data_IF_153518413930
#
_entry.id   IF_153518413930
#
_cell.length_a   1.000
_cell.length_b   1.000
_cell.length_c   1.000
_cell.angle_alpha   90.00
_cell.angle_beta   90.00
_cell.angle_gamma   90.00
#
_symmetry.space_group_name_H-M   'P 1'
#
loop_
_entity.id
_entity.type
_entity.pdbx_description
1 polymer ?
#
# COMPACT_ATOMS: atom_id res chain seq x y z
N UNK A 1 -10.09 5.70 14.58
CA UNK A 1 -9.53 6.41 13.62
C UNK A 1 -8.09 5.19 14.43
N UNK A 2 -7.32 4.63 13.78
CA UNK A 2 -5.87 4.49 14.04
C UNK A 2 -5.18 4.52 13.55
N UNK A 3 -3.86 5.78 13.93
CA UNK A 3 -3.48 6.22 12.87
C UNK A 3 -2.24 4.89 12.34
N UNK A 4 -1.98 4.76 11.40
CA UNK A 4 -1.32 4.04 10.33
C UNK A 4 0.19 4.08 11.17
N UNK A 5 0.25 2.33 11.64
CA UNK A 5 1.35 2.41 12.46
C UNK A 5 2.78 2.87 11.87
N UNK A 6 2.59 2.76 10.50
CA UNK A 6 4.01 2.97 9.99
C UNK A 6 4.33 4.39 9.25
N UNK A 7 3.44 5.48 9.35
CA UNK A 7 3.41 6.73 9.50
C UNK A 7 3.55 7.70 10.25
N UNK A 8 4.99 8.45 10.68
CA UNK A 8 4.95 9.43 11.35
C UNK A 8 5.31 10.86 10.27
N UNK A 9 3.73 11.28 10.21
CA UNK A 9 3.98 13.23 9.45
C UNK A 9 4.07 13.84 10.09
N UNK A 10 5.19 14.63 9.10
CA UNK A 10 5.61 15.89 9.53
C UNK A 10 5.83 16.98 8.57
N UNK A 11 4.37 17.73 9.12
CA UNK A 11 4.19 18.85 7.70
C UNK A 11 3.05 19.95 7.93
N UNK A 12 3.64 21.37 8.62
CA UNK A 12 3.19 22.09 8.87
C UNK A 12 1.41 22.99 7.76
N UNK A 13 1.53 22.28 6.67
CA UNK A 13 0.75 22.34 5.72
C UNK A 13 -0.01 22.09 4.79
N UNK A 14 0.35 20.67 5.17
CA UNK A 14 -0.65 18.91 4.52
C UNK A 14 -1.45 18.56 4.95
N UNK A 15 -2.49 18.84 4.02
CA UNK A 15 -3.62 18.27 4.84
C UNK A 15 -3.33 16.26 4.05
N UNK A 16 -3.65 15.73 4.83
CA UNK A 16 -3.22 14.02 4.95
C UNK A 16 -4.45 13.53 5.75
N UNK A 17 -5.01 12.63 5.09
CA UNK A 17 -6.34 11.72 5.60
C UNK A 17 -6.21 10.77 5.70
N UNK A 18 -5.52 9.59 6.88
CA UNK A 18 -5.50 7.85 6.92
C UNK A 18 -6.81 7.47 7.70
N UNK A 19 -7.18 6.48 6.68
CA UNK A 19 -8.01 5.79 7.65
C UNK A 19 -7.67 4.05 7.35
N UNK A 20 -7.48 3.03 8.09
CA UNK A 20 -7.12 1.25 8.31
C UNK A 20 -7.48 0.97 8.85
N UNK A 21 -7.53 0.06 8.45
CA UNK A 21 -8.41 -1.24 8.95
C UNK A 21 -8.10 -2.66 8.39
N UNK A 22 -7.40 -3.25 9.91
CA UNK A 22 -7.00 -4.55 9.90
C UNK A 22 -8.08 -5.51 9.43
N UNK A 23 -7.14 -6.47 8.18
CA UNK A 23 -8.23 -7.50 7.37
C UNK A 23 -7.87 -8.83 7.98
N UNK A 24 -6.08 -9.43 8.18
CA UNK A 24 -6.05 -10.11 8.81
C UNK A 24 -4.65 -9.72 9.93
N UNK A 25 -4.46 -11.02 10.79
CA UNK A 25 -3.22 -10.49 11.44
C UNK A 25 -1.62 -10.46 9.76
N UNK A 26 -1.27 -9.37 10.75
CA UNK A 26 -0.37 -8.67 9.91
C UNK A 26 -0.59 -7.94 8.62
N UNK A 27 -1.75 -8.13 8.05
CA UNK A 27 -2.40 -7.27 6.53
C UNK A 27 -3.30 -6.03 7.48
N UNK A 28 -3.11 -4.96 6.76
CA UNK A 28 -3.46 -3.75 7.24
C UNK A 28 -3.95 -3.04 5.70
N UNK A 29 -5.52 -3.04 5.70
CA UNK A 29 -5.87 -1.89 4.23
C UNK A 29 -5.27 -0.33 4.85
N UNK A 30 -5.00 0.55 4.11
CA UNK A 30 -4.96 2.01 4.32
C UNK A 30 -5.71 2.49 3.31
N UNK A 31 -6.38 3.53 3.65
CA UNK A 31 -7.15 4.83 2.71
C UNK A 31 -6.24 5.69 3.23
N UNK A 32 -5.80 6.41 1.72
CA UNK A 32 -4.92 7.96 1.79
C UNK A 32 -5.52 9.05 1.29
N UNK A 33 -5.47 9.96 1.31
CA UNK A 33 -5.50 11.26 0.61
C UNK A 33 -4.72 13.02 1.03
N UNK A 34 -3.67 12.99 0.14
CA UNK A 34 -2.90 14.05 0.59
C UNK A 34 -3.35 14.97 -0.41
N UNK A 35 -3.15 16.36 0.03
CA UNK A 35 -3.37 17.55 -0.52
C UNK A 35 -2.13 18.39 -0.31
N UNK A 36 -0.74 18.09 -0.90
CA UNK A 36 0.55 18.67 -0.41
C UNK A 36 1.31 18.39 -2.06
N UNK A 37 1.94 19.62 -2.18
CA UNK A 37 3.05 19.49 -3.48
C UNK A 37 4.50 18.69 -2.71
N UNK A 38 4.58 18.11 -1.32
CA UNK A 38 5.95 17.33 -1.05
C UNK A 38 5.67 17.24 0.26
N UNK A 39 6.25 15.50 0.51
CA UNK A 39 6.05 15.12 2.14
C UNK A 39 7.43 14.31 1.80
N UNK A 40 7.39 14.91 3.23
CA UNK A 40 9.26 13.94 3.59
C UNK A 40 8.61 12.98 4.81
N UNK A 41 9.11 11.71 4.43
CA UNK A 41 8.58 10.30 5.15
C UNK A 41 9.38 9.67 5.74
N UNK A 42 9.58 9.66 6.80
CA UNK A 42 10.39 8.66 7.61
C UNK A 42 9.69 7.53 7.97
N UNK A 43 10.43 6.63 8.09
CA UNK A 43 9.93 5.16 8.35
C UNK A 43 11.34 4.67 9.11
N UNK A 44 11.30 4.07 10.41
CA UNK A 44 12.26 3.37 10.98
C UNK A 44 12.23 2.04 10.00
N UNK A 45 13.13 1.17 9.74
CA UNK A 45 13.28 0.35 9.13
C UNK A 45 12.32 -1.14 10.20
N UNK A 46 11.20 -1.17 9.46
CA UNK A 46 10.21 -2.55 10.34
C UNK A 46 11.54 -3.63 10.51
N UNK A 47 10.78 -4.36 11.79
CA UNK A 47 11.78 -5.32 12.50
C UNK A 47 11.43 -6.47 11.97
N UNK A 48 9.95 -6.11 11.07
CA UNK A 48 10.10 -7.53 10.24
C UNK A 48 10.16 -6.89 8.68
N UNK A 49 9.81 -8.39 7.63
CA UNK A 49 9.61 -8.21 6.37
C UNK A 49 8.27 -7.68 5.71
N UNK A 50 7.99 -5.88 5.87
CA UNK A 50 6.65 -5.99 4.94
C UNK A 50 6.66 -5.16 3.45
N UNK A 51 5.95 -5.76 2.65
CA UNK A 51 5.53 -5.46 1.73
C UNK A 51 4.32 -4.72 1.87
N UNK A 52 4.32 -3.36 0.26
CA UNK A 52 3.14 -2.75 0.23
C UNK A 52 2.71 -2.97 -0.96
N UNK A 53 1.40 -2.95 -0.96
CA UNK A 53 0.50 -2.85 -2.33
C UNK A 53 0.09 -1.67 -2.63
N UNK A 54 -0.01 -0.69 -3.09
CA UNK A 54 -0.35 0.39 -3.46
C UNK A 54 -1.25 0.67 -4.84
N UNK A 55 -1.98 1.29 -4.67
CA UNK A 55 -3.25 1.46 -5.87
C UNK A 55 -3.44 3.01 -5.85
N UNK A 56 -3.00 3.57 -6.67
CA UNK A 56 -3.41 5.20 -7.15
C UNK A 56 -5.09 5.47 -7.55
N UNK A 57 -5.93 6.09 -6.91
CA UNK A 57 -7.20 6.25 -7.66
C UNK A 57 -7.06 7.34 -8.40
N UNK A 58 -6.92 8.46 -7.72
CA UNK A 58 -6.61 9.84 -8.37
C UNK A 58 -5.08 10.64 -8.19
N UNK A 59 -4.76 11.46 -8.97
CA UNK A 59 -3.95 12.14 -8.97
C UNK A 59 -2.67 11.48 -9.15
N UNK A 60 -1.53 11.95 -7.99
CA UNK A 60 -0.23 11.55 -8.98
C UNK A 60 0.94 10.92 -7.84
N UNK A 61 1.49 10.37 -7.05
CA UNK A 61 2.20 10.14 -6.17
C UNK A 61 3.51 9.13 -6.58
N UNK A 62 4.93 10.01 -6.13
CA UNK A 62 6.08 9.29 -6.60
C UNK A 62 7.24 9.22 -5.28
N UNK A 63 7.76 8.35 -5.18
CA UNK A 63 8.80 7.90 -4.30
C UNK A 63 9.89 8.48 -5.08
N UNK A 64 10.79 8.86 -3.96
CA UNK A 64 12.51 8.73 -4.73
C UNK A 64 13.72 7.82 -3.74
N UNK A 65 13.49 6.96 -3.76
CA UNK A 65 14.17 6.08 -2.91
C UNK A 65 15.53 6.15 -2.72
N UNK A 66 16.33 5.53 -1.37
CA UNK A 66 17.73 5.96 -1.12
C UNK A 66 18.60 5.53 -2.66
N UNK A 67 18.60 4.62 -3.04
CA UNK A 67 19.44 3.92 -4.26
C UNK A 67 19.13 4.57 -5.12
N UNK A 68 18.52 5.61 -5.14
CA UNK A 68 18.35 6.73 -6.32
C UNK A 68 17.06 6.67 -7.53
N UNK A 69 16.65 5.16 -7.23
CA UNK A 69 15.59 5.18 -8.43
C UNK A 69 14.48 6.18 -8.08
N UNK A 70 13.36 6.59 -8.49
CA UNK A 70 12.39 6.91 -8.76
C UNK A 70 10.95 6.61 -9.10
N UNK A 71 10.14 6.12 -8.26
CA UNK A 71 9.02 4.92 -8.74
C UNK A 71 7.75 6.26 -8.23
N UNK A 72 6.71 6.39 -9.66
CA UNK A 72 5.63 7.23 -9.93
C UNK A 72 4.39 6.11 -10.03
N UNK A 73 3.18 6.21 -9.71
CA UNK A 73 1.93 6.11 -9.78
C UNK A 73 1.48 7.22 -10.70
N UNK A 74 0.03 6.83 -11.55
CA UNK A 74 -0.82 7.66 -12.00
C UNK A 74 -2.31 6.80 -11.49
N UNK A 75 -3.12 7.45 -12.01
CA UNK A 75 -4.30 6.85 -11.96
C UNK A 75 -4.46 5.70 -12.76
N UNK A 76 -4.81 4.40 -11.51
CA UNK A 76 -5.14 3.08 -11.93
C UNK A 76 -3.72 2.31 -11.66
N UNK A 77 -2.56 3.07 -11.89
CA UNK A 77 -1.56 2.15 -11.25
C UNK A 77 -1.51 1.54 -9.97
N UNK A 78 -1.03 -0.11 -9.97
CA UNK A 78 -0.31 -0.55 -9.18
C UNK A 78 1.32 -0.64 -8.46
N UNK A 79 1.75 -0.27 -7.47
CA UNK A 79 2.65 -0.95 -7.04
C UNK A 79 2.70 -1.68 -6.06
N UNK A 80 4.44 -2.62 -6.23
CA UNK A 80 4.40 -3.86 -4.88
C UNK A 80 5.54 -2.98 -4.18
N UNK A 81 5.97 -3.08 -3.41
CA UNK A 81 7.59 -2.54 -3.04
C UNK A 81 7.70 -3.15 -1.65
N UNK A 82 9.07 -3.17 -0.91
CA UNK A 82 9.52 -3.31 -0.01
C UNK A 82 9.36 -2.03 0.99
N UNK A 83 8.99 -1.93 2.27
CA UNK A 83 9.00 -0.73 3.19
C UNK A 83 10.18 -0.46 3.38
N UNK A 84 11.36 -1.38 3.83
CA UNK A 84 12.58 -1.68 3.81
C UNK A 84 13.45 -0.20 2.72
N UNK A 85 12.95 -0.59 1.10
CA UNK A 85 13.40 0.22 0.59
C UNK A 85 12.91 1.87 0.40
N UNK A 86 11.98 2.09 1.15
CA UNK A 86 11.13 3.52 1.18
C UNK A 86 11.74 3.99 2.44
N UNK A 87 12.49 3.60 3.38
CA UNK A 87 12.70 4.33 4.14
C UNK A 87 13.56 5.46 3.67
N UNK A 88 13.00 6.35 4.81
CA UNK A 88 14.00 7.74 4.67
C UNK A 88 13.80 8.57 3.13
N UNK A 89 12.65 7.65 1.98
CA UNK A 89 12.09 8.17 1.43
C UNK A 89 11.41 9.63 0.74
N UNK A 90 11.69 10.46 -0.34
CA UNK A 90 10.48 11.73 -0.13
C UNK A 90 9.39 11.28 -0.98
N UNK A 91 8.42 11.90 -0.40
CA UNK A 91 7.42 11.25 -1.26
C UNK A 91 6.91 12.64 -2.19
N UNK A 92 6.73 12.85 -3.43
CA UNK A 92 6.22 13.70 -4.07
C UNK A 92 4.86 13.77 -4.64
N UNK A 93 4.16 14.83 -4.92
CA UNK A 93 2.58 15.02 -5.49
C UNK A 93 2.63 15.98 -6.61
N UNK A 94 3.13 15.17 -7.65
CA UNK A 94 3.48 16.37 -9.08
C UNK A 94 1.79 17.13 -8.80
N UNK A 95 0.92 16.73 -8.87
CA UNK A 95 -0.34 17.30 -9.17
C UNK A 95 -0.69 17.81 -7.85
N UNK A 96 -0.07 18.23 -7.28
CA UNK A 96 -0.50 18.75 -5.50
C UNK A 96 -1.67 17.99 -5.08
N UNK A 97 -2.51 16.77 -5.69
CA UNK A 97 -3.62 15.49 -4.94
C UNK A 97 -2.77 14.13 -5.17
N UNK A 98 -3.39 13.54 -4.44
CA UNK A 98 -3.00 11.92 -4.14
C UNK A 98 -4.20 11.37 -3.38
N UNK A 99 -5.38 10.71 -3.58
CA UNK A 99 -6.18 9.81 -3.44
C UNK A 99 -5.32 8.20 -3.78
N UNK A 100 -5.61 7.37 -2.81
CA UNK A 100 -5.18 6.02 -3.29
C UNK A 100 -5.43 5.12 -1.96
N UNK A 101 -5.12 3.96 -1.87
CA UNK A 101 -4.98 2.96 -0.68
C UNK A 101 -3.74 2.21 -0.70
N UNK A 102 -3.38 1.47 0.36
CA UNK A 102 -2.76 0.65 0.04
C UNK A 102 -2.56 -0.83 0.92
N UNK A 103 -2.49 -1.97 0.99
CA UNK A 103 -2.13 -2.80 1.88
C UNK A 103 -1.03 -2.98 2.37
N UNK A 104 -0.64 -2.99 3.82
CA UNK A 104 0.62 -3.18 4.32
C UNK A 104 0.58 -4.75 5.07
N UNK A 105 1.62 -5.47 4.44
CA UNK A 105 1.70 -6.58 4.97
C UNK A 105 2.65 -7.51 5.16
N UNK A 106 2.44 -7.25 6.89
CA UNK A 106 3.64 -8.19 7.28
C UNK A 106 3.85 -9.87 6.87
N UNK A 107 4.68 -10.30 6.05
CA UNK A 107 5.30 -11.23 5.23
C UNK A 107 5.07 -12.52 6.04
N UNK A 108 5.82 -12.40 7.36
CA UNK A 108 5.86 -13.43 8.46
C UNK A 108 4.52 -13.63 8.94
N UNK A 109 4.22 -12.82 9.71
CA UNK A 109 2.69 -13.00 10.21
C UNK A 109 1.46 -13.29 9.10
N UNK A 110 1.24 -13.48 8.16
CA UNK A 110 0.62 -13.20 6.92
C UNK A 110 0.95 -15.08 6.41
N UNK A 111 2.18 -15.48 6.64
CA UNK A 111 2.64 -16.40 6.53
C UNK A 111 2.21 -18.23 7.29
N UNK A 112 2.55 -17.47 9.00
CA UNK A 112 2.21 -18.29 9.78
C UNK A 112 0.81 -18.36 9.91
N UNK A 113 -0.08 -17.57 9.57
CA UNK A 113 -1.65 -18.12 10.06
C UNK A 113 -2.51 -17.15 8.44
N UNK A 114 -2.17 -17.98 7.32
CA UNK A 114 -2.63 -17.47 6.03
C UNK A 114 -4.19 -17.78 5.76
N UNK A 115 -5.03 -17.09 5.45
CA UNK A 115 -6.53 -16.93 5.40
C UNK A 115 -6.64 -18.36 4.40
N UNK A 116 -8.07 -19.00 4.56
CA UNK A 116 -8.18 -19.98 3.95
C UNK A 116 -7.95 -20.40 2.38
N UNK A 117 -8.01 -19.44 1.79
CA UNK A 117 -8.34 -19.47 0.43
C UNK A 117 -6.95 -19.65 -0.15
N UNK A 118 -6.02 -18.84 0.47
CA UNK A 118 -4.53 -18.29 0.23
C UNK A 118 -3.77 -19.70 0.58
N UNK A 119 -4.42 -20.49 1.74
CA UNK A 119 -3.64 -21.64 2.32
C UNK A 119 -4.12 -23.11 1.17
N UNK A 120 -5.07 -22.73 0.65
CA UNK A 120 -5.96 -24.00 -0.16
C UNK A 120 -4.68 -24.02 -1.61
N UNK A 121 -4.78 -22.93 -1.85
CA UNK A 121 -4.29 -22.64 -3.29
C UNK A 121 -2.48 -22.44 -3.45
N UNK A 122 -1.77 -22.57 -1.90
CA UNK A 122 -0.73 -22.94 -1.79
C UNK A 122 -0.42 -21.61 -1.99
N UNK A 123 -0.37 -20.21 -2.06
CA UNK A 123 0.18 -18.97 -1.93
C UNK A 123 0.62 -18.42 -1.04
N UNK A 124 1.79 -18.38 -0.82
CA UNK A 124 2.74 -17.65 0.45
C UNK A 124 2.93 -16.25 -0.01
N UNK A 125 2.78 -15.23 1.54
CA UNK A 125 3.19 -13.97 0.96
C UNK A 125 4.90 -13.69 0.83
N UNK A 126 5.61 -15.02 1.09
CA UNK A 126 7.04 -14.48 0.87
C UNK A 126 7.81 -15.04 -0.21
N UNK A 127 7.07 -16.20 -1.04
CA UNK A 127 7.13 -16.46 -2.80
C UNK A 127 6.90 -14.88 -3.51
N UNK A 128 6.21 -14.53 -3.06
CA UNK A 128 5.00 -12.63 -4.14
C UNK A 128 6.63 -11.89 -3.22
N UNK A 129 6.62 -11.78 -2.00
CA UNK A 129 8.03 -10.80 -1.78
C UNK A 129 9.02 -11.08 -2.54
N UNK A 130 9.30 -12.46 -2.34
CA UNK A 130 11.05 -12.73 -2.69
C UNK A 130 10.75 -12.82 -4.90
N UNK A 131 9.66 -12.67 -5.11
CA UNK A 131 9.50 -12.48 -6.45
C UNK A 131 9.53 -11.03 -6.79
N UNK A 132 9.06 -9.86 -6.10
CA UNK A 132 8.25 -8.59 -6.62
C UNK A 132 9.33 -7.74 -6.08
N UNK A 133 9.89 -7.64 -4.36
CA UNK A 133 10.16 -6.86 -4.02
C UNK A 133 11.50 -7.03 -2.96
N UNK A 134 12.12 -7.83 -3.02
CA UNK A 134 13.06 -8.25 -2.74
C UNK A 134 14.59 -7.28 -3.35
N UNK A 135 14.74 -7.69 -4.48
CA UNK A 135 15.63 -6.94 -5.52
C UNK A 135 14.95 -5.26 -6.07
N UNK A 136 13.91 -5.40 -6.27
CA UNK A 136 13.15 -4.48 -7.06
C UNK A 136 12.29 -3.75 -6.42
N UNK A 137 11.18 -2.65 -6.80
CA UNK A 137 10.08 -2.84 -7.12
C UNK A 137 9.32 -3.00 -8.25
N UNK A 138 7.49 -3.65 -8.11
CA UNK A 138 6.67 -3.70 -9.13
C UNK A 138 6.24 -2.76 -9.08
N UNK A 139 5.53 -2.82 -10.78
CA UNK A 139 4.48 -1.34 -11.18
C UNK A 139 4.02 -2.18 -12.09
N UNK A 140 2.84 -2.27 -12.04
CA UNK A 140 1.55 -2.73 -12.90
C UNK A 140 0.38 -1.52 -13.41
N UNK A 141 0.70 -0.94 -14.84
CA UNK A 141 -0.19 -0.27 -15.36
C UNK A 141 -1.61 -0.57 -15.36
N UNK A 142 -2.36 0.95 -15.38
CA UNK A 142 -3.27 0.85 -14.81
C UNK A 142 -4.38 -0.38 -16.37
N UNK A 143 -5.46 -0.84 -15.77
CA UNK A 143 -6.15 -2.05 -16.56
C UNK A 143 -7.81 -2.26 -15.66
N UNK A 144 -8.05 -2.49 -16.49
CA UNK A 144 -9.58 -3.04 -16.94
C UNK A 144 -9.41 -4.23 -15.35
N UNK A 145 -8.26 -4.98 -15.11
CA UNK A 145 -8.26 -6.36 -14.47
C UNK A 145 -8.24 -5.82 -13.11
N UNK A 146 -7.00 -4.65 -12.77
CA UNK A 146 -7.00 -3.36 -11.95
C UNK A 146 -8.16 -2.80 -11.48
N UNK A 147 -9.07 -2.31 -11.76
CA UNK A 147 -9.67 -1.38 -11.49
C UNK A 147 -10.70 -2.04 -11.09
N UNK A 148 -11.11 -3.71 -11.86
CA UNK A 148 -12.23 -4.73 -10.90
C UNK A 148 -11.88 -5.41 -9.68
N UNK A 149 -10.80 -5.25 -9.40
CA UNK A 149 -9.93 -5.33 -7.78
C UNK A 149 -10.03 -4.09 -7.01
N UNK A 150 -9.79 -2.49 -7.40
CA UNK A 150 -9.80 -2.33 -6.90
C UNK A 150 -10.90 -0.62 -6.24
N UNK A 151 -11.91 -0.78 -7.28
CA UNK A 151 -12.89 -0.03 -7.44
C UNK A 151 -13.55 -0.15 -6.06
N UNK A 152 -14.49 -1.21 -5.98
CA UNK A 152 -14.92 -1.78 -5.40
C UNK A 152 -14.77 -1.01 -3.59
N UNK A 153 -13.30 -1.03 -3.39
CA UNK A 153 -13.01 -0.57 -2.31
C UNK A 153 -13.27 0.67 -1.70
N UNK A 154 -13.02 1.44 -2.99
CA UNK A 154 -13.61 2.84 -2.51
C UNK A 154 -14.98 3.58 -2.53
N UNK A 155 -15.71 2.81 -2.59
CA UNK A 155 -17.26 2.87 -3.38
C UNK A 155 -18.09 2.04 -2.00
N UNK A 156 -17.85 1.00 -1.76
CA UNK A 156 -18.39 0.22 -0.45
C UNK A 156 -19.10 1.06 0.82
N UNK A 157 -19.99 1.07 1.44
CA UNK A 157 -20.27 1.25 2.94
C UNK A 157 -19.68 0.85 4.14
N UNK A 158 -18.89 1.32 4.73
CA UNK A 158 -18.11 0.79 6.24
C UNK A 158 -18.35 -0.27 6.67
N UNK A 159 -20.20 -0.34 7.10
CA UNK A 159 -20.14 -1.37 7.35
C UNK A 159 -20.29 -3.08 6.60
N UNK A 160 -19.95 -2.59 4.60
CA UNK A 160 -19.52 -4.11 4.66
C UNK A 160 -17.93 -4.21 3.74
N UNK A 161 -17.31 -2.89 3.96
CA UNK A 161 -16.24 -2.51 3.82
C UNK A 161 -15.23 -3.74 3.79
N UNK A 162 -15.06 -4.60 5.47
CA UNK A 162 -14.07 -4.93 6.11
C UNK A 162 -14.40 -6.14 5.20
N UNK A 163 -15.31 -7.14 5.37
CA UNK A 163 -15.88 -8.12 4.78
C UNK A 163 -15.27 -8.52 3.21
N UNK A 164 -15.57 -7.12 2.06
CA UNK A 164 -15.84 -7.29 1.14
C UNK A 164 -14.08 -6.91 0.94
N UNK A 165 -13.07 -6.15 1.49
CA UNK A 165 -11.54 -6.07 1.92
C UNK A 165 -11.09 -7.34 1.78
N UNK A 166 -11.67 -8.01 2.72
CA UNK A 166 -10.79 -9.24 3.12
C UNK A 166 -11.25 -10.30 1.73
N UNK A 167 -12.10 -10.20 0.98
CA UNK A 167 -12.78 -11.45 -0.36
C UNK A 167 -11.27 -10.48 -1.30
N UNK A 168 -11.12 -9.03 -1.31
CA UNK A 168 -10.47 -8.63 -2.83
C UNK A 168 -9.25 -8.75 -2.19
N UNK A 169 -8.46 -8.78 -1.24
CA UNK A 169 -7.32 -9.15 -0.41
C UNK A 169 -6.69 -10.27 -1.21
N UNK A 170 -7.87 -11.15 -1.52
CA UNK A 170 -7.24 -12.51 -1.87
C UNK A 170 -7.44 -12.70 -2.97
N UNK A 171 -7.78 -11.94 -3.81
CA UNK A 171 -7.86 -11.98 -5.30
C UNK A 171 -6.24 -11.45 -6.09
#
# INVERSE_FOLDING_TARGET
>A
LNACRWCAMCGKESKAQLDTLELYSGVELCFQTFLSSQFTHRHDAPASTVMEINHCRAGRIGWRMKDGLSLYLGEGDVSLHSISRCTQSEIEFPLHCYEGLFFSIDVDALDAQPPELMREAGVRARDLYDRFCRESSATLSACPQNAAIFDGLYTFDRAILLPYARLKFQE
#
